data_IF_823315006569
#
_entry.id   IF_823315006569
#
_cell.length_a   1.000
_cell.length_b   1.000
_cell.length_c   1.000
_cell.angle_alpha   90.00
_cell.angle_beta   90.00
_cell.angle_gamma   90.00
#
_symmetry.space_group_name_H-M   'P 1'
#
loop_
_entity.id
_entity.type
_entity.pdbx_description
1 polymer ?
#
# COMPACT_ATOMS: atom_id res chain seq x y z
N UNK A 1 25.73 9.51 15.63
CA UNK A 1 24.33 10.05 15.13
C UNK A 1 24.15 8.46 15.35
N UNK A 2 23.19 7.17 15.49
CA UNK A 2 23.07 6.01 15.56
C UNK A 2 22.48 5.70 14.55
N UNK A 3 22.66 4.66 13.39
CA UNK A 3 22.14 4.12 12.04
C UNK A 3 20.77 3.82 12.96
N UNK A 4 19.97 4.32 12.05
CA UNK A 4 17.99 4.22 12.25
C UNK A 4 18.20 2.69 11.98
N UNK A 5 18.13 1.48 12.84
CA UNK A 5 17.70 0.46 12.30
C UNK A 5 16.07 0.08 11.82
N UNK A 6 15.97 0.20 10.58
CA UNK A 6 14.15 0.48 10.19
C UNK A 6 13.88 -0.98 9.71
N UNK A 7 12.49 -1.89 9.71
CA UNK A 7 12.01 -2.49 9.71
C UNK A 7 12.09 -2.71 7.35
N UNK A 8 13.17 -3.29 7.16
CA UNK A 8 13.48 -3.63 6.00
C UNK A 8 12.67 -4.39 5.00
N UNK A 9 11.63 -5.17 5.80
CA UNK A 9 10.72 -5.85 4.59
C UNK A 9 9.45 -5.15 5.12
N UNK A 10 8.42 -5.30 3.76
CA UNK A 10 6.83 -5.03 4.03
C UNK A 10 6.55 -6.32 4.72
N UNK A 11 5.59 -6.31 5.68
CA UNK A 11 5.20 -7.47 6.15
C UNK A 11 4.11 -8.20 5.16
N UNK A 12 3.96 -7.84 4.59
CA UNK A 12 3.13 -8.49 3.05
C UNK A 12 3.83 -9.65 2.45
N UNK A 13 5.26 -8.82 2.61
CA UNK A 13 6.28 -9.50 2.07
C UNK A 13 7.28 -10.92 2.91
N UNK A 14 6.75 -10.62 4.76
CA UNK A 14 7.85 -11.77 5.37
C UNK A 14 6.59 -12.64 6.06
N UNK A 15 7.06 -13.60 5.95
CA UNK A 15 6.30 -14.57 7.16
C UNK A 15 5.72 -14.02 8.78
N UNK A 16 4.85 -14.04 9.74
CA UNK A 16 4.69 -13.71 10.38
C UNK A 16 5.65 -13.81 11.66
N UNK A 17 6.39 -15.23 11.81
CA UNK A 17 8.11 -15.46 12.76
C UNK A 17 9.02 -14.57 12.17
N UNK A 18 8.82 -14.15 11.25
CA UNK A 18 10.34 -13.05 11.01
C UNK A 18 9.76 -11.47 11.85
N UNK A 19 8.57 -11.25 12.42
CA UNK A 19 8.29 -10.35 13.70
C UNK A 19 8.40 -10.91 14.99
N UNK A 20 8.77 -12.01 15.08
CA UNK A 20 8.71 -12.56 16.69
C UNK A 20 9.28 -11.33 17.32
N UNK A 21 8.86 -11.13 18.62
CA UNK A 21 9.93 -9.79 19.22
C UNK A 21 9.48 -8.67 19.15
N UNK A 22 8.76 -7.98 18.02
CA UNK A 22 8.71 -6.93 17.55
C UNK A 22 7.19 -6.91 18.57
N UNK A 23 7.60 -5.34 18.93
CA UNK A 23 6.27 -4.62 20.17
C UNK A 23 5.05 -4.18 19.11
N UNK A 24 4.66 -4.15 17.82
CA UNK A 24 4.49 -3.61 16.75
C UNK A 24 3.53 -4.57 15.68
N UNK A 25 3.56 -5.36 15.80
CA UNK A 25 2.61 -6.58 15.38
C UNK A 25 2.29 -7.50 16.02
N UNK A 26 0.83 -8.15 15.38
CA UNK A 26 0.63 -9.36 16.02
C UNK A 26 1.76 -10.45 16.07
N UNK A 27 2.08 -11.62 17.35
CA UNK A 27 2.81 -12.19 17.26
C UNK A 27 2.10 -13.92 17.16
N UNK A 28 2.96 -14.58 17.04
CA UNK A 28 2.11 -15.76 16.13
C UNK A 28 1.56 -16.73 17.64
N UNK A 29 1.94 -16.55 18.77
CA UNK A 29 1.58 -16.98 19.99
C UNK A 29 0.40 -16.29 20.61
N UNK A 30 -0.09 -14.87 20.36
CA UNK A 30 -1.10 -14.51 20.92
C UNK A 30 -2.02 -14.44 19.59
N UNK A 31 -3.37 -14.00 20.84
CA UNK A 31 -4.72 -14.39 20.04
C UNK A 31 -4.69 -13.45 19.41
N UNK A 32 -6.24 -12.76 18.64
CA UNK A 32 -6.20 -11.15 17.98
C UNK A 32 -6.53 -9.92 18.91
N UNK A 33 -7.46 -11.00 19.84
CA UNK A 33 -7.45 -9.83 21.12
C UNK A 33 -6.74 -9.64 21.91
N UNK A 34 -6.08 -10.68 22.59
CA UNK A 34 -4.68 -9.72 23.06
C UNK A 34 -4.14 -8.84 22.10
N UNK A 35 -3.37 -8.91 21.63
CA UNK A 35 -3.13 -8.17 20.28
C UNK A 35 -3.44 -6.62 19.82
N UNK A 36 -5.22 -6.82 19.72
CA UNK A 36 -6.01 -5.61 19.75
C UNK A 36 -6.00 -4.64 20.96
N UNK A 37 -5.55 -5.49 22.53
CA UNK A 37 -5.70 -4.73 23.92
C UNK A 37 -4.80 -4.37 24.00
N UNK A 38 -3.30 -4.73 23.64
CA UNK A 38 -1.98 -4.14 23.23
C UNK A 38 -1.38 -3.05 22.91
N UNK A 39 -2.70 -2.94 21.78
CA UNK A 39 -1.91 -2.19 20.70
C UNK A 39 -3.33 -1.20 19.82
N UNK A 40 -4.22 -0.29 20.97
CA UNK A 40 -5.12 0.14 20.34
C UNK A 40 -5.18 1.27 19.46
N UNK A 41 -4.81 1.54 18.09
CA UNK A 41 -4.39 2.21 17.56
C UNK A 41 -4.91 3.65 17.82
N UNK A 42 -6.18 4.06 18.20
CA UNK A 42 -6.57 5.37 19.07
C UNK A 42 -5.84 5.87 19.98
N UNK A 43 -5.30 5.09 21.04
CA UNK A 43 -3.86 5.76 22.13
C UNK A 43 -2.97 5.05 21.74
N UNK A 44 -2.39 4.12 20.80
CA UNK A 44 -1.06 4.16 21.06
C UNK A 44 -0.33 4.95 20.21
N UNK A 45 1.28 5.76 20.94
CA UNK A 45 1.68 6.69 19.89
C UNK A 45 2.89 5.99 19.26
N UNK A 46 3.34 6.98 18.36
CA UNK A 46 4.57 6.58 17.26
C UNK A 46 5.42 6.79 17.85
N UNK A 47 6.93 6.17 17.35
CA UNK A 47 8.14 6.92 18.10
C UNK A 47 8.83 6.24 16.51
N UNK A 48 10.22 6.79 17.03
CA UNK A 48 11.10 6.75 15.64
C UNK A 48 11.16 5.24 15.08
N UNK A 49 11.04 4.33 15.80
CA UNK A 49 10.88 2.91 15.35
C UNK A 49 9.25 2.63 15.52
N UNK A 50 8.34 3.13 15.74
CA UNK A 50 7.09 2.48 15.85
C UNK A 50 6.03 3.50 14.96
N UNK A 51 5.96 2.93 13.27
CA UNK A 51 5.27 4.06 12.75
C UNK A 51 3.79 3.40 12.57
N UNK A 52 3.84 2.24 12.75
CA UNK A 52 2.72 1.13 12.02
C UNK A 52 2.21 0.40 12.95
N UNK A 53 0.76 0.48 13.06
CA UNK A 53 0.55 -1.19 13.99
C UNK A 53 0.22 -1.99 12.80
N UNK A 54 0.45 -3.48 12.96
CA UNK A 54 0.52 -4.92 11.88
C UNK A 54 -0.08 -5.66 12.27
N UNK A 55 -0.87 -6.25 11.14
CA UNK A 55 -0.97 -7.70 11.74
C UNK A 55 -1.03 -8.16 10.03
N UNK A 56 -0.65 -9.53 10.45
CA UNK A 56 -0.23 -10.58 8.73
C UNK A 56 -0.93 -11.86 9.20
N UNK A 57 -1.24 -12.54 7.91
CA UNK A 57 -2.53 -13.26 7.84
C UNK A 57 -1.67 -14.69 8.23
N UNK A 58 -1.65 -15.61 9.12
CA UNK A 58 -1.17 -16.71 9.48
C UNK A 58 -0.50 -17.55 8.48
N UNK A 59 -1.75 -17.60 7.59
CA UNK A 59 -1.57 -18.90 6.35
C UNK A 59 -1.38 -18.15 5.17
N UNK A 60 -0.71 -17.13 4.87
CA UNK A 60 0.11 -16.96 3.70
C UNK A 60 0.22 -18.21 2.57
N UNK A 61 -0.04 -18.48 1.49
CA UNK A 61 0.31 -19.41 0.61
C UNK A 61 2.09 -19.86 0.39
N UNK A 62 2.07 -21.29 0.40
CA UNK A 62 4.03 -21.39 0.24
C UNK A 62 4.44 -20.75 -0.85
N UNK A 63 3.26 -20.85 -2.04
CA UNK A 63 4.15 -20.51 -3.23
C UNK A 63 4.94 -18.95 -2.73
N UNK A 64 4.87 -18.34 -2.10
CA UNK A 64 5.93 -16.61 -2.04
C UNK A 64 7.67 -17.69 -0.85
N UNK A 65 7.33 -18.55 -0.48
CA UNK A 65 8.69 -18.85 -0.04
C UNK A 65 9.23 -20.25 -0.38
N UNK A 66 10.42 -20.29 -0.56
CA UNK A 66 11.24 -21.49 -0.70
C UNK A 66 10.66 -22.53 0.50
N UNK A 67 10.88 -24.09 -0.10
CA UNK A 67 11.01 -25.23 0.95
C UNK A 67 11.66 -25.42 2.52
N UNK A 68 12.71 -24.59 2.95
CA UNK A 68 13.32 -24.49 3.76
C UNK A 68 12.68 -22.62 4.71
N UNK A 69 11.44 -22.13 4.00
CA UNK A 69 10.99 -21.33 4.31
C UNK A 69 11.61 -19.87 4.60
N UNK A 70 12.70 -19.47 3.60
CA UNK A 70 13.28 -18.16 3.31
C UNK A 70 12.44 -17.93 2.18
N UNK A 71 12.19 -16.63 2.38
CA UNK A 71 12.06 -15.89 0.62
C UNK A 71 12.58 -16.58 -0.44
N UNK A 72 11.60 -16.95 -1.34
CA UNK A 72 12.84 -17.40 -2.25
C UNK A 72 13.76 -16.09 -2.77
N UNK A 73 14.40 -16.68 -3.20
CA UNK A 73 15.92 -15.81 -3.89
C UNK A 73 15.34 -14.99 -4.87
N UNK A 74 14.42 -14.06 -4.89
CA UNK A 74 13.29 -13.22 -5.46
C UNK A 74 14.08 -11.53 -4.83
N UNK A 75 14.83 -11.75 -3.76
CA UNK A 75 15.61 -10.57 -3.61
C UNK A 75 16.43 -9.59 -4.24
N UNK A 76 17.44 -10.76 -5.05
CA UNK A 76 18.36 -10.13 -6.28
C UNK A 76 17.83 -9.71 -7.37
N UNK A 77 16.36 -10.31 -7.89
CA UNK A 77 15.48 -9.96 -8.81
C UNK A 77 14.78 -9.17 -8.96
N UNK A 78 14.34 -9.15 -6.94
CA UNK A 78 13.23 -7.78 -7.25
C UNK A 78 14.07 -6.91 -7.31
N UNK A 79 15.41 -6.61 -6.58
CA UNK A 79 16.06 -4.98 -6.68
C UNK A 79 16.54 -4.86 -8.20
N UNK A 80 16.75 -5.80 -9.06
CA UNK A 80 16.90 -5.51 -10.11
C UNK A 80 15.52 -5.21 -10.89
N UNK A 81 14.99 -5.92 -10.83
CA UNK A 81 13.44 -5.45 -11.22
C UNK A 81 13.05 -3.93 -10.76
N UNK A 82 12.94 -3.52 -9.65
CA UNK A 82 12.90 -2.32 -9.00
C UNK A 82 13.57 -1.26 -9.68
N UNK A 83 15.12 -1.72 -10.04
CA UNK A 83 15.57 -0.50 -10.68
C UNK A 83 15.56 -0.11 -12.09
N UNK A 84 15.09 -1.65 -12.88
CA UNK A 84 14.42 -1.00 -14.14
C UNK A 84 13.08 -0.16 -14.03
N UNK A 85 12.39 -0.95 -12.88
CA UNK A 85 10.85 -0.03 -13.16
C UNK A 85 10.98 1.20 -13.00
N UNK A 86 11.90 1.99 -11.86
CA UNK A 86 12.27 3.12 -11.74
C UNK A 86 13.10 3.80 -12.92
N UNK A 87 14.08 3.46 -13.45
CA UNK A 87 14.84 3.82 -14.61
C UNK A 87 14.11 4.09 -15.31
N UNK A 88 13.40 2.98 -16.03
CA UNK A 88 12.03 3.19 -17.38
C UNK A 88 10.83 4.19 -16.76
N UNK A 89 10.79 4.09 -15.47
CA UNK A 89 9.33 4.85 -14.75
C UNK A 89 9.96 6.31 -14.90
N UNK A 90 11.01 6.67 -14.58
CA UNK A 90 11.75 7.71 -14.09
C UNK A 90 11.80 9.02 -16.27
N UNK A 91 12.14 8.31 -16.86
CA UNK A 91 11.88 8.32 -18.17
C UNK A 91 10.37 8.41 -18.69
N UNK A 92 9.90 7.93 -18.90
CA UNK A 92 8.31 8.06 -18.57
C UNK A 92 7.63 9.34 -18.24
N UNK A 93 8.12 9.82 -16.92
CA UNK A 93 7.52 10.58 -16.31
C UNK A 93 8.43 12.10 -16.65
N UNK A 94 9.47 11.70 -16.88
CA UNK A 94 10.50 12.98 -17.96
C UNK A 94 9.61 13.18 -19.26
N UNK A 95 9.57 12.16 -20.21
CA UNK A 95 8.61 12.38 -20.76
C UNK A 95 7.10 13.06 -21.19
N UNK A 96 6.28 12.76 -20.05
CA UNK A 96 5.33 13.42 -19.83
C UNK A 96 5.52 14.64 -19.70
N UNK A 97 6.63 15.16 -18.74
CA UNK A 97 6.51 16.31 -18.46
C UNK A 97 7.04 17.41 -19.54
N UNK A 98 7.92 17.01 -20.26
CA UNK A 98 8.18 17.30 -21.65
C UNK A 98 7.01 17.74 -22.80
N UNK A 99 6.30 16.60 -22.75
CA UNK A 99 5.00 16.71 -24.00
C UNK A 99 4.24 17.75 -23.41
N UNK A 100 3.69 17.61 -21.94
CA UNK A 100 2.92 19.20 -21.24
C UNK A 100 3.50 20.43 -21.46
N UNK A 101 5.31 20.57 -21.33
CA UNK A 101 5.20 21.87 -21.35
C UNK A 101 5.86 22.70 -23.12
N UNK A 102 6.02 21.40 -23.47
CA UNK A 102 5.41 21.67 -25.17
C UNK A 102 4.29 21.72 -25.79
N UNK A 103 3.17 21.56 -25.22
CA UNK A 103 1.81 21.28 -25.14
C UNK A 103 1.15 22.71 -24.62
N UNK A 104 1.51 23.27 -23.60
CA UNK A 104 1.39 24.61 -23.24
C UNK A 104 2.00 25.64 -23.69
N UNK A 105 3.13 25.72 -24.51
CA UNK A 105 3.83 26.53 -25.09
C UNK A 105 3.41 26.66 -26.85
N UNK A 106 2.94 25.75 -27.17
CA UNK A 106 2.32 25.90 -28.59
C UNK A 106 0.46 25.96 -28.81
N UNK A 107 -0.15 25.19 -27.82
CA UNK A 107 -1.54 25.15 -28.32
C UNK A 107 -2.24 25.41 -27.05
N UNK A 108 -2.19 26.50 -26.23
CA UNK A 108 -2.58 27.05 -24.79
C UNK A 108 -3.74 26.07 -24.92
N UNK A 109 -5.04 26.41 -25.44
CA UNK A 109 -6.30 26.37 -25.58
C UNK A 109 -6.64 24.53 -25.55
N UNK A 110 -6.05 24.30 -26.55
CA UNK A 110 -5.89 22.33 -26.72
C UNK A 110 -5.12 21.53 -25.65
N UNK A 111 -4.30 22.37 -24.95
CA UNK A 111 -2.97 22.16 -23.85
C UNK A 111 -3.80 20.72 -22.94
N UNK A 112 -4.71 21.13 -22.27
CA UNK A 112 -5.44 20.44 -21.06
C UNK A 112 -5.77 18.83 -21.85
N UNK A 113 -6.17 18.97 -22.72
CA UNK A 113 -6.94 18.08 -23.21
C UNK A 113 -5.34 16.70 -23.62
N UNK A 114 -4.77 17.22 -24.60
CA UNK A 114 -3.79 17.02 -24.62
C UNK A 114 -3.08 16.48 -23.54
N UNK A 115 -2.28 16.70 -22.48
CA UNK A 115 -2.05 16.51 -21.37
C UNK A 115 -2.39 15.43 -20.71
N UNK A 116 -3.99 15.59 -20.43
CA UNK A 116 -4.65 14.92 -19.86
C UNK A 116 -4.50 13.00 -20.75
N UNK A 117 -4.91 13.04 -22.05
CA UNK A 117 -4.58 12.10 -22.82
C UNK A 117 -3.19 10.97 -22.58
N UNK A 118 -1.87 12.16 -22.66
CA UNK A 118 -0.90 11.87 -22.07
C UNK A 118 -0.40 11.31 -21.06
N UNK A 119 -1.13 11.59 -19.91
CA UNK A 119 -0.69 11.33 -18.43
C UNK A 119 -1.66 10.12 -18.46
N UNK A 120 -3.08 9.88 -19.19
CA UNK A 120 -3.42 8.40 -18.87
C UNK A 120 -2.69 7.56 -19.61
N UNK A 121 -2.10 7.82 -20.77
CA UNK A 121 -1.26 7.10 -21.16
C UNK A 121 -0.15 6.52 -20.59
N UNK A 122 0.52 7.09 -19.97
CA UNK A 122 1.84 7.04 -19.08
C UNK A 122 1.28 6.63 -17.67
N UNK A 123 0.44 6.51 -17.03
CA UNK A 123 -0.08 5.45 -16.40
C UNK A 123 -0.21 4.36 -16.33
N UNK A 124 -0.74 4.27 -17.67
CA UNK A 124 -0.67 2.60 -18.33
C UNK A 124 0.38 1.97 -18.44
N UNK A 125 1.62 3.10 -18.70
CA UNK A 125 2.40 2.17 -19.19
C UNK A 125 3.55 2.10 -18.22
N UNK A 126 3.12 2.50 -16.97
CA UNK A 126 3.89 2.42 -15.60
C UNK A 126 2.94 1.40 -15.51
N UNK A 127 1.57 0.87 -15.19
CA UNK A 127 1.17 -0.13 -14.88
C UNK A 127 1.55 -1.31 -15.72
N UNK A 128 1.98 -1.13 -16.60
CA UNK A 128 2.38 -2.63 -17.60
C UNK A 128 3.97 -2.96 -17.53
N UNK A 129 4.64 -1.54 -17.07
CA UNK A 129 5.97 -2.04 -17.03
C UNK A 129 6.28 -2.54 -15.13
N UNK A 130 5.22 -2.11 -14.57
CA UNK A 130 5.48 -2.75 -13.27
C UNK A 130 5.15 -4.59 -13.30
N UNK A 131 3.89 -4.43 -14.43
CA UNK A 131 3.73 -5.92 -14.39
C UNK A 131 4.78 -7.02 -15.11
N UNK A 132 5.40 -6.10 -15.96
CA UNK A 132 6.56 -6.73 -16.62
C UNK A 132 7.36 -7.01 -15.74
N UNK A 133 7.90 -5.86 -15.22
CA UNK A 133 8.97 -6.40 -13.68
C UNK A 133 8.49 -7.09 -12.53
N UNK A 134 7.62 -7.47 -12.87
CA UNK A 134 7.03 -8.49 -11.70
C UNK A 134 6.91 -7.80 -10.02
N UNK A 135 7.04 -6.37 -10.69
CA UNK A 135 6.85 -5.27 -9.23
C UNK A 135 5.87 -4.90 -9.31
N UNK A 136 4.76 -5.83 -8.59
CA UNK A 136 3.43 -5.94 -8.50
C UNK A 136 2.39 -6.00 -7.51
N UNK A 137 3.75 -5.94 -6.23
CA UNK A 137 3.84 -6.34 -5.03
C UNK A 137 4.66 -5.88 -4.00
N UNK A 138 4.27 -5.70 -2.71
CA UNK A 138 5.19 -5.37 -1.79
C UNK A 138 6.53 -4.27 -2.00
N UNK A 139 6.68 -3.32 -1.53
CA UNK A 139 8.05 -2.76 -1.69
C UNK A 139 9.43 -3.58 -0.64
N UNK A 140 10.57 -3.51 -1.46
CA UNK A 140 11.44 -3.83 -1.11
C UNK A 140 12.68 -2.47 -0.89
N UNK A 141 12.84 -2.96 0.44
CA UNK A 141 14.44 -2.15 1.07
C UNK A 141 14.33 -0.53 1.15
N UNK A 142 13.12 -0.01 0.95
CA UNK A 142 13.02 1.77 1.30
C UNK A 142 13.02 1.97 2.69
N UNK A 143 13.80 2.92 2.84
CA UNK A 143 14.55 3.77 4.15
C UNK A 143 13.20 4.28 5.37
N UNK A 144 11.97 4.51 4.38
CA UNK A 144 10.83 5.34 5.03
C UNK A 144 9.74 4.60 5.26
N UNK A 145 9.10 4.77 6.47
CA UNK A 145 8.07 3.78 7.17
C UNK A 145 6.43 4.26 6.29
N UNK A 146 6.01 3.89 5.38
CA UNK A 146 4.43 4.06 5.02
C UNK A 146 4.16 2.65 4.03
N UNK A 147 3.11 2.57 4.11
CA UNK A 147 2.03 1.53 3.54
C UNK A 147 2.23 1.77 1.99
N UNK A 148 3.41 1.41 1.32
CA UNK A 148 3.79 1.30 -0.37
C UNK A 148 3.16 -0.26 -0.64
N UNK A 149 2.37 -0.87 -0.54
CA UNK A 149 1.83 -2.22 -0.71
C UNK A 149 0.91 -2.32 -1.65
N UNK A 150 0.40 -3.00 -2.54
CA UNK A 150 -1.02 -2.55 -3.13
C UNK A 150 -2.57 -3.04 -2.21
N UNK A 151 -3.06 -1.68 -2.11
CA UNK A 151 -3.66 -1.81 -0.66
C UNK A 151 -4.54 -0.39 -1.01
N UNK A 152 -6.12 -1.25 -0.48
CA UNK A 152 -7.16 -0.75 0.00
C UNK A 152 -7.42 0.54 1.48
N UNK A 153 -7.30 1.79 1.28
CA UNK A 153 -7.36 2.96 2.17
C UNK A 153 -8.53 3.04 2.80
N UNK A 154 -8.43 2.84 3.72
CA UNK A 154 -9.52 3.46 4.66
C UNK A 154 -8.81 4.43 5.86
N UNK A 155 -9.77 5.67 6.01
CA UNK A 155 -9.86 7.04 6.92
C UNK A 155 -10.48 6.94 7.90
N UNK A 156 -10.42 6.15 9.10
CA UNK A 156 -11.07 6.04 9.81
C UNK A 156 -11.09 7.29 11.23
N UNK A 157 -12.13 7.68 11.53
CA UNK A 157 -11.94 9.03 12.68
C UNK A 157 -11.57 7.95 14.18
N UNK A 158 -10.74 8.68 14.83
CA UNK A 158 -10.02 8.07 16.14
C UNK A 158 -11.29 7.69 16.94
N UNK A 159 -12.71 7.24 16.98
CA UNK A 159 -13.67 6.98 17.95
C UNK A 159 -14.20 5.55 17.49
N UNK A 160 -13.47 5.93 16.50
CA UNK A 160 -14.21 4.43 15.92
C UNK A 160 -12.90 3.52 15.31
N UNK A 161 -11.96 3.69 15.24
CA UNK A 161 -10.77 2.89 14.70
C UNK A 161 -10.13 2.10 15.17
N UNK A 162 -10.29 1.86 16.57
CA UNK A 162 -10.29 0.76 17.39
C UNK A 162 -10.89 -0.70 16.56
N UNK A 163 -12.54 -0.15 16.81
CA UNK A 163 -14.15 -1.16 16.22
C UNK A 163 -13.15 -1.65 14.74
N UNK A 164 -13.22 -0.74 13.95
CA UNK A 164 -12.60 -1.00 12.50
C UNK A 164 -11.39 -2.01 12.41
N UNK A 165 -10.33 -1.21 12.99
CA UNK A 165 -9.69 -2.05 13.47
C UNK A 165 -9.44 -4.07 13.79
N UNK A 166 -10.31 -3.39 14.93
CA UNK A 166 -10.82 -5.32 15.50
C UNK A 166 -10.91 -6.10 13.94
N UNK A 167 -12.12 -5.36 13.20
CA UNK A 167 -13.14 -6.13 12.00
C UNK A 167 -11.76 -6.56 11.02
N UNK A 168 -10.72 -5.64 10.64
CA UNK A 168 -9.57 -5.73 9.95
C UNK A 168 -8.75 -7.25 10.40
N UNK A 169 -8.61 -7.09 11.62
CA UNK A 169 -7.57 -7.69 11.73
C UNK A 169 -8.03 -9.12 12.03
N UNK A 170 -9.38 -9.28 12.48
CA UNK A 170 -10.06 -10.38 12.15
C UNK A 170 -9.94 -11.11 11.52
N UNK A 171 -10.42 -10.43 10.22
CA UNK A 171 -10.69 -10.79 9.10
C UNK A 171 -9.08 -10.81 8.39
N UNK A 172 -7.73 -10.39 8.41
CA UNK A 172 -6.66 -11.22 8.05
C UNK A 172 -6.32 -12.27 8.73
N UNK A 173 -6.45 -12.21 10.00
CA UNK A 173 -6.15 -13.65 10.87
C UNK A 173 -6.91 -15.29 10.04
N UNK A 174 -8.46 -14.67 10.17
CA UNK A 174 -8.82 -15.83 9.70
C UNK A 174 -8.89 -16.05 7.88
N UNK A 175 -7.92 -15.38 6.96
CA UNK A 175 -7.78 -15.49 5.96
C UNK A 175 -8.93 -15.04 5.09
N UNK A 176 -9.56 -14.17 5.09
CA UNK A 176 -10.51 -13.30 4.39
C UNK A 176 -10.57 -11.89 3.88
N UNK A 177 -9.36 -11.78 4.15
CA UNK A 177 -8.67 -10.12 3.34
C UNK A 177 -7.48 -11.02 3.19
N UNK A 178 -6.56 -10.17 2.39
CA UNK A 178 -5.27 -10.22 2.27
C UNK A 178 -4.59 -10.50 2.77
N UNK A 179 -2.83 -10.61 2.55
CA UNK A 179 -1.96 -10.97 3.07
C UNK A 179 -1.37 -10.59 4.53
N UNK A 180 -1.95 -8.88 4.71
CA UNK A 180 -1.66 -8.34 5.79
C UNK A 180 -2.56 -6.78 6.36
N UNK A 181 -2.59 -6.36 6.75
CA UNK A 181 -2.77 -4.81 7.24
C UNK A 181 -2.12 -4.02 7.93
N UNK A 182 -1.87 -2.68 8.13
CA UNK A 182 -2.10 -1.73 8.83
C UNK A 182 -2.78 -0.42 9.47
N UNK A 183 -2.31 -0.26 10.49
CA UNK A 183 -2.92 1.04 11.26
C UNK A 183 -1.89 1.98 11.52
N UNK A 184 -2.49 3.59 10.94
CA UNK A 184 -1.39 4.66 11.94
C UNK A 184 -1.55 4.25 13.33
N UNK A 185 -0.75 4.47 14.18
CA UNK A 185 -1.16 4.64 15.44
C UNK A 185 -0.95 6.37 15.55
N UNK A 186 -1.25 6.57 16.42
CA UNK A 186 -1.31 8.58 17.16
C UNK A 186 -0.06 9.33 16.59
N UNK A 187 -0.05 9.79 16.12
CA UNK A 187 1.53 11.14 15.29
C UNK A 187 1.17 11.59 16.47
N UNK A 188 2.71 12.45 16.80
CA UNK A 188 3.08 13.46 17.38
C UNK A 188 2.68 15.00 16.58
N UNK A 189 1.83 15.73 17.08
CA UNK A 189 0.95 16.84 16.73
C UNK A 189 1.71 17.44 15.18
N UNK A 190 1.18 17.95 14.36
CA UNK A 190 -0.41 17.91 14.24
C UNK A 190 -1.45 16.73 14.16
N UNK A 191 -2.45 16.56 15.04
CA UNK A 191 -2.79 14.73 14.39
C UNK A 191 -4.08 15.22 13.79
N UNK A 192 -4.32 14.72 12.91
CA UNK A 192 -5.51 14.63 11.86
C UNK A 192 -6.40 14.39 11.89
N UNK A 193 -7.16 13.65 13.54
CA UNK A 193 -8.13 13.99 14.00
C UNK A 193 -8.74 12.06 13.17
N UNK A 194 -7.79 11.51 12.34
CA UNK A 194 -8.35 10.33 11.57
C UNK A 194 -6.81 9.74 11.43
N UNK A 195 -7.15 8.18 11.49
CA UNK A 195 -6.20 7.00 11.32
C UNK A 195 -6.03 6.14 9.59
N UNK A 196 -5.27 6.29 9.11
CA UNK A 196 -5.13 5.45 7.89
C UNK A 196 -5.00 3.71 8.29
N UNK A 197 -6.11 3.19 7.44
CA UNK A 197 -5.98 1.87 7.56
C UNK A 197 -5.41 1.24 6.12
N UNK A 198 -4.92 0.60 5.86
CA UNK A 198 -4.42 -0.14 4.69
C UNK A 198 -4.07 -1.53 4.47
N UNK A 199 -5.40 -2.26 4.13
CA UNK A 199 -5.29 -3.66 3.72
C UNK A 199 -4.70 -3.84 2.46
N UNK A 200 -3.57 -4.86 2.72
CA UNK A 200 -2.70 -5.14 1.36
C UNK A 200 -3.93 -6.34 0.78
N UNK A 201 -3.71 -6.21 -0.36
CA UNK A 201 -3.67 -6.80 -1.72
C UNK A 201 -2.12 -7.85 -1.90
N UNK A 202 -2.40 -8.99 -2.95
CA UNK A 202 -1.42 -9.56 -3.58
C UNK A 202 -0.48 -9.30 -4.28
N UNK A 203 -1.01 -8.66 -5.50
CA UNK A 203 -0.79 -8.56 -6.85
C UNK A 203 -2.05 -6.96 -7.59
N UNK A 204 -1.67 -6.17 -7.74
CA UNK A 204 -1.84 -4.99 -8.10
C UNK A 204 -2.53 -5.62 -9.67
N UNK A 205 -2.03 -6.18 -10.27
CA UNK A 205 -2.76 -6.35 -11.41
C UNK A 205 -3.51 -8.18 -11.44
N UNK A 206 -4.12 -8.30 -10.50
CA UNK A 206 -5.06 -9.74 -10.00
C UNK A 206 -6.51 -8.32 -10.00
N UNK A 207 -6.87 -7.69 -10.83
CA UNK A 207 -8.40 -7.32 -10.71
C UNK A 207 -9.53 -8.45 -9.98
N UNK A 208 -9.63 -9.45 -10.25
CA UNK A 208 -10.14 -10.20 -9.62
C UNK A 208 -10.13 -10.79 -7.39
N UNK A 209 -8.67 -10.68 -7.53
CA UNK A 209 -8.50 -10.45 -6.16
C UNK A 209 -8.48 -9.35 -5.27
N UNK A 210 -8.53 -8.02 -6.09
CA UNK A 210 -9.29 -6.82 -5.65
C UNK A 210 -10.40 -6.61 -5.38
N UNK A 211 -10.98 -6.85 -6.76
CA UNK A 211 -12.50 -6.80 -6.46
C UNK A 211 -13.13 -7.79 -5.47
N UNK A 212 -12.48 -8.92 -5.12
CA UNK A 212 -12.60 -10.16 -4.01
C UNK A 212 -13.01 -9.19 -2.74
N UNK A 213 -11.69 -8.94 -2.47
CA UNK A 213 -11.19 -8.24 -1.15
C UNK A 213 -11.98 -6.93 -1.02
N UNK A 214 -12.49 -6.50 -2.04
CA UNK A 214 -13.37 -5.19 -1.87
C UNK A 214 -15.18 -5.38 -1.85
N UNK A 215 -15.46 -6.68 -2.16
CA UNK A 215 -16.58 -7.49 -1.86
C UNK A 215 -16.58 -7.13 -0.32
N UNK A 216 -15.75 -8.26 0.30
CA UNK A 216 -15.19 -8.55 1.11
C UNK A 216 -15.23 -7.25 2.62
N UNK A 217 -14.79 -6.40 2.34
CA UNK A 217 -14.92 -4.75 3.00
C UNK A 217 -16.69 -4.85 2.83
N UNK A 218 -17.23 -4.98 2.08
CA UNK A 218 -18.56 -4.29 2.15
C UNK A 218 -19.42 -5.54 2.88
N UNK A 219 -19.38 -6.46 2.65
CA UNK A 219 -19.57 -7.40 3.50
C UNK A 219 -19.53 -7.46 5.32
N UNK A 220 -18.39 -6.43 5.52
CA UNK A 220 -17.85 -6.62 6.65
C UNK A 220 -18.21 -5.13 7.34
N UNK A 221 -19.07 -4.08 6.33
CA UNK A 221 -20.04 -2.97 6.51
C UNK A 221 -18.54 -1.63 6.89
N UNK A 222 -17.12 -2.15 5.82
CA UNK A 222 -16.15 -1.17 5.90
C UNK A 222 -16.12 -0.22 4.94
N UNK A 223 -17.20 -0.52 3.77
CA UNK A 223 -17.56 0.45 2.49
C UNK A 223 -18.56 0.18 2.35
N UNK A 224 -19.52 1.65 2.55
CA UNK A 224 -21.39 1.20 2.26
C UNK A 224 -21.46 1.55 0.58
N UNK A 225 -22.47 0.92 0.08
CA UNK A 225 -23.01 1.54 -0.88
C UNK A 225 -22.92 3.09 -1.38
N UNK A 226 -22.39 3.69 -2.29
CA UNK A 226 -22.18 5.14 -3.26
C UNK A 226 -21.65 6.20 -2.27
N UNK A 227 -20.64 5.49 -1.03
CA UNK A 227 -19.73 6.19 0.13
C UNK A 227 -19.15 7.18 -0.56
N UNK A 228 -19.20 8.67 0.04
CA UNK A 228 -18.31 9.12 -0.17
C UNK A 228 -17.09 10.02 1.09
N UNK A 229 -16.00 10.06 0.69
CA UNK A 229 -15.54 9.65 -0.88
C UNK A 229 -14.97 8.20 -0.65
N UNK A 230 -14.75 7.69 -1.86
CA UNK A 230 -14.96 6.31 -2.11
C UNK A 230 -13.17 5.52 -1.40
N UNK A 231 -13.41 4.48 -1.79
CA UNK A 231 -12.03 4.21 -1.21
C UNK A 231 -11.15 3.91 -1.91
N UNK A 232 -9.83 4.68 -1.72
CA UNK A 232 -8.94 4.43 -3.11
C UNK A 232 -8.11 3.41 -2.75
N UNK A 233 -7.52 2.66 -3.80
CA UNK A 233 -6.83 1.28 -3.93
C UNK A 233 -4.93 2.05 -4.61
N UNK A 234 -3.89 2.40 -3.82
CA UNK A 234 -3.06 2.44 -4.56
C UNK A 234 -1.87 1.57 -4.99
N UNK A 235 -1.13 1.26 -5.72
CA UNK A 235 0.08 0.48 -6.40
C UNK A 235 1.40 0.92 -5.84
N UNK A 236 2.48 0.05 -6.27
CA UNK A 236 3.70 0.13 -5.41
C UNK A 236 4.64 0.81 -6.34
N UNK A 237 4.17 0.65 -7.45
CA UNK A 237 5.06 1.64 -8.77
C UNK A 237 5.09 2.91 -8.31
N UNK A 238 4.00 3.41 -7.77
CA UNK A 238 4.15 4.90 -7.85
C UNK A 238 5.05 5.50 -6.61
N UNK A 239 4.97 4.22 -5.80
CA UNK A 239 6.16 4.40 -4.63
C UNK A 239 7.38 4.69 -5.03
N UNK A 240 8.19 3.56 -5.55
CA UNK A 240 9.36 3.47 -6.55
C UNK A 240 9.38 5.09 -7.19
N UNK A 241 8.51 5.22 -7.96
CA UNK A 241 8.60 6.11 -8.53
C UNK A 241 8.66 8.23 -8.14
N UNK A 242 8.08 7.79 -7.26
CA UNK A 242 8.54 8.94 -5.92
C UNK A 242 6.91 9.65 -5.97
N UNK A 243 5.69 9.32 -6.67
CA UNK A 243 3.86 9.23 -7.05
C UNK A 243 3.87 10.42 -5.50
N UNK A 244 3.90 11.39 -5.68
CA UNK A 244 3.60 11.60 -4.17
C UNK A 244 2.10 12.62 -3.93
N UNK A 245 1.04 13.07 -3.07
CA UNK A 245 0.10 13.72 -3.11
C UNK A 245 1.06 15.35 -3.41
N UNK A 246 0.12 15.94 -4.64
CA UNK A 246 0.49 16.93 -5.47
C UNK A 246 1.80 17.38 -6.18
N UNK A 247 2.10 16.12 -7.21
CA UNK A 247 3.36 15.76 -7.48
C UNK A 247 2.62 16.05 -9.12
N UNK A 248 4.25 16.76 -9.62
CA UNK A 248 4.08 17.87 -11.07
C UNK A 248 3.72 16.99 -12.27
N UNK A 249 3.20 16.21 -12.17
CA UNK A 249 2.50 15.29 -13.42
C UNK A 249 0.87 15.32 -13.25
N UNK A 250 0.87 15.75 -12.07
CA UNK A 250 -1.06 15.57 -12.02
C UNK A 250 -1.42 14.55 -12.27
N UNK A 251 -0.89 13.28 -11.66
CA UNK A 251 -1.07 11.90 -11.72
C UNK A 251 -1.47 11.46 -10.24
N UNK A 252 -2.91 10.57 -10.09
CA UNK A 252 -3.38 10.38 -8.81
C UNK A 252 -3.40 9.37 -8.68
N UNK A 253 -3.08 9.24 -7.02
CA UNK A 253 -2.14 8.37 -6.38
C UNK A 253 -3.13 6.76 -5.79
N UNK A 254 -4.55 6.91 -6.72
CA UNK A 254 -5.30 5.89 -6.98
C UNK A 254 -5.18 5.22 -7.94
N UNK A 255 -4.78 4.15 -8.40
CA UNK A 255 -4.89 3.08 -9.33
C UNK A 255 -6.07 2.40 -9.70
N UNK A 256 -6.90 2.53 -8.67
CA UNK A 256 -8.38 1.94 -8.56
C UNK A 256 -8.98 2.90 -7.26
N UNK A 257 -10.90 2.92 -7.49
CA UNK A 257 -11.44 3.00 -6.31
C UNK A 257 -12.98 2.32 -6.26
N UNK A 258 -13.20 2.40 -5.16
CA UNK A 258 -14.32 1.42 -4.78
C UNK A 258 -15.62 2.08 -5.54
N UNK A 259 -15.85 2.74 -6.55
CA UNK A 259 -17.03 3.77 -7.03
C UNK A 259 -16.42 2.91 -8.94
N UNK A 260 -15.37 2.68 -9.33
CA UNK A 260 -15.21 2.05 -10.44
C UNK A 260 -15.28 1.00 -10.21
N UNK A 261 -15.23 -0.23 -9.14
CA UNK A 261 -15.22 -1.54 -9.17
C UNK A 261 -15.97 -2.54 -8.33
N UNK A 262 -17.50 -1.48 -7.89
CA UNK A 262 -18.69 -1.87 -7.82
C UNK A 262 -19.80 -1.82 -8.22
#
# INVERSE_FOLDING_TARGET
>A
MEPYYYAHISPAAARPHQFEGKQFVRQMRETVEEFLQGLPPATTKASVGFQWIWISNPNVPPHQFNPDGTPRDEWSERVSNVSILRMNGEEMLNELKRKASVARQNLPQESVEMISVERDRTIMDIKNLAIATKTTTGKVGSPIPMPHTPTWMLFSSVDRVDHIWSIVAHAVATNQLGPGATVSPKLKHPETGSRLICIYTYDFSDTEDIIRGLHKLRELGLVAPNEWPPRYYNCDAYTYLEIHPGNQWGIPLSLYSSEEML
#
